data_IF_591467791713
#
_entry.id   IF_591467791713
#
_cell.length_a   1.000
_cell.length_b   1.000
_cell.length_c   1.000
_cell.angle_alpha   90.00
_cell.angle_beta   90.00
_cell.angle_gamma   90.00
#
_symmetry.space_group_name_H-M   'P 1'
#
loop_
_entity.id
_entity.type
_entity.pdbx_description
1 polymer ?
#
# COMPACT_ATOMS: atom_id res chain seq x y z
N UNK A 1 -34.71 72.17 9.54
CA UNK A 1 -35.09 70.92 9.79
C UNK A 1 -34.11 69.98 8.91
N UNK A 2 -33.00 69.45 9.21
CA UNK A 2 -32.21 68.39 8.76
C UNK A 2 -32.49 67.76 9.93
N UNK A 3 -32.99 66.39 9.61
CA UNK A 3 -33.14 64.91 10.40
C UNK A 3 -31.94 63.92 8.96
N UNK A 4 -31.27 63.15 9.23
CA UNK A 4 -30.01 62.42 10.22
C UNK A 4 -29.97 61.75 9.73
N UNK A 5 -28.84 61.37 8.66
CA UNK A 5 -28.37 60.11 8.10
C UNK A 5 -26.93 59.89 9.39
N UNK A 6 -27.85 59.19 10.56
CA UNK A 6 -26.70 57.87 11.30
C UNK A 6 -27.44 56.90 10.99
N UNK A 7 -26.33 55.45 10.33
CA UNK A 7 -26.51 54.21 10.68
C UNK A 7 -25.88 53.15 8.81
N UNK A 8 -24.30 53.78 8.91
CA UNK A 8 -23.62 53.08 7.98
C UNK A 8 -22.41 52.21 8.67
N UNK A 9 -22.37 52.50 10.36
CA UNK A 9 -21.27 52.10 10.97
C UNK A 9 -21.00 50.08 10.16
N UNK A 10 -20.23 50.26 9.04
CA UNK A 10 -19.68 48.86 8.35
C UNK A 10 -19.29 47.95 9.58
N UNK A 11 -19.85 46.78 9.17
CA UNK A 11 -18.81 45.58 10.45
C UNK A 11 -17.98 45.55 10.69
N UNK A 12 -16.97 46.33 9.75
CA UNK A 12 -15.24 46.30 9.52
C UNK A 12 -14.91 46.80 11.09
N UNK A 13 -15.24 47.97 11.58
CA UNK A 13 -15.40 48.94 12.79
C UNK A 13 -15.21 48.05 13.72
N UNK A 14 -15.98 46.79 14.06
CA UNK A 14 -16.00 45.94 15.11
C UNK A 14 -14.82 45.04 15.67
N UNK A 15 -13.61 44.97 14.87
CA UNK A 15 -12.48 44.40 14.71
C UNK A 15 -11.42 45.21 15.15
N UNK A 16 -11.16 45.00 17.03
CA UNK A 16 -10.03 46.05 18.18
C UNK A 16 -8.98 45.44 16.75
N UNK A 17 -8.00 45.91 16.21
CA UNK A 17 -6.79 46.03 15.30
C UNK A 17 -5.46 45.27 16.20
N UNK A 18 -6.08 45.67 17.50
CA UNK A 18 -4.55 44.84 18.53
C UNK A 18 -5.39 43.01 18.48
N UNK A 19 -6.78 42.89 18.67
CA UNK A 19 -7.37 41.48 18.68
C UNK A 19 -7.00 40.70 17.30
N UNK A 20 -7.06 41.11 15.96
CA UNK A 20 -6.56 40.56 14.94
C UNK A 20 -4.98 40.02 15.05
N UNK A 21 -4.03 41.09 15.58
CA UNK A 21 -2.47 40.81 15.92
C UNK A 21 -2.37 39.94 17.00
N UNK A 22 -3.23 39.74 17.76
CA UNK A 22 -3.21 38.47 18.74
C UNK A 22 -3.88 36.98 18.24
N UNK A 23 -4.83 36.95 17.60
CA UNK A 23 -5.54 36.28 16.28
C UNK A 23 -4.18 35.30 15.82
N UNK A 24 -3.36 36.26 15.00
CA UNK A 24 -2.54 35.74 14.11
C UNK A 24 -1.32 35.64 15.11
N UNK A 25 -0.95 36.32 15.99
CA UNK A 25 -0.22 35.72 17.03
C UNK A 25 -0.68 33.97 16.90
N UNK A 26 -1.39 34.12 17.86
CA UNK A 26 -2.03 32.62 17.75
C UNK A 26 -1.88 31.97 16.96
N UNK A 27 -2.72 32.37 16.11
CA UNK A 27 -2.58 31.47 14.79
C UNK A 27 -0.81 30.73 14.23
N UNK A 28 -0.05 31.82 14.21
CA UNK A 28 1.42 31.14 13.72
C UNK A 28 1.66 30.06 14.90
N UNK A 29 1.59 30.80 16.35
CA UNK A 29 1.88 29.35 17.43
C UNK A 29 1.24 27.85 17.50
N UNK A 30 -0.04 28.05 16.83
CA UNK A 30 -0.76 26.49 16.65
C UNK A 30 -0.18 26.06 15.50
N UNK A 31 0.23 26.81 14.36
CA UNK A 31 0.53 26.09 13.13
C UNK A 31 2.42 25.25 13.41
N UNK A 32 2.76 26.64 14.14
CA UNK A 32 4.25 26.27 14.52
C UNK A 32 4.10 24.73 15.67
N UNK A 33 3.61 24.87 16.38
CA UNK A 33 2.95 23.31 17.15
C UNK A 33 3.06 22.01 16.68
N UNK A 34 1.81 22.60 15.43
CA UNK A 34 1.70 21.67 14.72
C UNK A 34 2.65 20.79 13.79
N UNK A 35 2.97 21.35 13.52
CA UNK A 35 4.16 21.47 12.40
C UNK A 35 5.57 20.61 13.05
N UNK A 36 5.89 21.15 14.46
CA UNK A 36 7.10 20.84 15.23
C UNK A 36 6.28 18.82 15.48
N UNK A 37 5.14 19.14 16.12
CA UNK A 37 4.54 17.74 16.23
C UNK A 37 4.49 16.82 14.80
N UNK A 38 4.03 17.28 13.69
CA UNK A 38 4.10 16.31 12.69
C UNK A 38 5.83 15.94 12.26
N UNK A 39 7.08 16.87 12.14
CA UNK A 39 7.78 16.41 12.42
C UNK A 39 8.29 15.19 13.41
N UNK A 40 8.01 15.66 14.80
CA UNK A 40 8.34 14.11 15.30
C UNK A 40 7.75 13.13 15.05
N UNK A 41 6.19 13.04 14.89
CA UNK A 41 5.42 11.92 14.45
C UNK A 41 5.90 11.48 13.64
N UNK A 42 6.74 11.80 12.61
CA UNK A 42 7.61 11.17 11.50
C UNK A 42 8.69 10.71 11.27
N UNK A 43 9.73 11.09 12.24
CA UNK A 43 10.69 10.58 12.84
C UNK A 43 10.81 9.90 13.79
N UNK A 44 9.40 9.67 14.67
CA UNK A 44 9.76 8.77 16.22
C UNK A 44 9.26 7.39 15.45
N UNK A 45 8.50 7.31 14.17
CA UNK A 45 7.93 6.38 13.40
C UNK A 45 8.85 5.41 13.40
N UNK A 46 10.07 5.74 12.25
CA UNK A 46 11.34 5.04 12.22
C UNK A 46 12.20 4.68 13.45
N UNK A 47 12.20 5.46 13.90
CA UNK A 47 13.24 5.55 15.07
C UNK A 47 12.48 4.51 16.38
N UNK A 48 11.71 4.57 16.70
CA UNK A 48 10.89 3.24 17.11
C UNK A 48 10.96 1.67 17.09
N UNK A 49 11.79 1.60 15.65
CA UNK A 49 11.87 0.13 15.33
C UNK A 49 12.90 -0.28 16.34
N UNK A 50 12.66 -1.78 16.40
CA UNK A 50 13.71 -2.73 17.53
C UNK A 50 14.82 -2.60 16.67
N UNK A 51 16.19 -2.63 17.18
CA UNK A 51 15.81 -2.18 18.27
C UNK A 51 15.87 -1.10 19.63
N UNK A 52 14.53 -0.37 19.92
CA UNK A 52 14.12 0.58 20.58
C UNK A 52 14.62 0.90 21.96
N UNK A 53 14.64 1.92 22.42
CA UNK A 53 14.45 2.45 23.58
C UNK A 53 13.41 2.61 24.08
N UNK A 54 12.50 2.58 25.75
CA UNK A 54 11.30 2.61 26.26
C UNK A 54 10.94 4.09 25.55
N UNK A 55 11.97 4.71 26.03
CA UNK A 55 11.56 6.23 25.81
C UNK A 55 11.05 6.53 24.29
N UNK A 56 11.55 5.75 23.69
CA UNK A 56 11.27 6.44 21.99
C UNK A 56 9.87 4.99 21.72
N UNK A 57 9.89 4.27 22.13
CA UNK A 57 8.19 3.20 22.14
C UNK A 57 7.09 3.83 22.83
N UNK A 58 7.55 4.71 23.65
CA UNK A 58 6.41 5.54 24.69
C UNK A 58 6.08 6.96 23.57
N UNK A 59 7.10 7.33 23.05
CA UNK A 59 6.92 8.42 22.12
C UNK A 59 6.33 8.16 21.17
N UNK A 60 6.62 7.12 20.00
CA UNK A 60 6.09 6.37 19.08
C UNK A 60 4.56 6.31 19.53
N UNK A 61 3.85 5.54 21.02
CA UNK A 61 2.46 5.56 20.87
C UNK A 61 2.00 6.93 21.30
N UNK A 62 2.34 7.72 21.44
CA UNK A 62 2.16 8.87 21.81
C UNK A 62 1.40 9.28 20.44
N UNK A 63 2.38 9.03 18.95
CA UNK A 63 2.08 10.05 17.41
C UNK A 63 1.71 8.78 16.90
N UNK A 64 1.03 7.57 17.44
CA UNK A 64 0.80 6.26 16.62
C UNK A 64 -0.92 6.55 16.15
N UNK A 65 -1.72 7.31 16.74
CA UNK A 65 -3.06 7.61 16.34
C UNK A 65 -2.90 8.47 15.03
N UNK A 66 -1.93 9.84 15.36
CA UNK A 66 -1.87 10.47 14.35
C UNK A 66 -1.00 10.21 13.17
N UNK A 67 -0.35 9.00 13.39
CA UNK A 67 0.29 8.64 12.16
C UNK A 67 0.19 7.35 11.03
N UNK A 68 -0.96 6.65 11.83
CA UNK A 68 -2.30 5.93 11.51
C UNK A 68 -3.41 6.92 10.31
N UNK A 69 -3.60 8.01 10.92
CA UNK A 69 -4.57 8.46 10.23
C UNK A 69 -3.76 9.50 9.01
N UNK A 70 -2.95 9.73 9.17
CA UNK A 70 -1.84 10.37 8.07
C UNK A 70 -1.29 9.34 7.16
N UNK A 71 -1.01 8.19 7.44
CA UNK A 71 -0.82 7.06 7.03
C UNK A 71 1.05 7.03 6.67
N UNK A 72 1.28 7.28 7.80
CA UNK A 72 2.65 8.16 8.14
C UNK A 72 3.51 6.69 8.94
N UNK A 73 2.65 5.78 9.33
CA UNK A 73 3.22 4.69 10.03
C UNK A 73 4.35 3.85 9.52
N UNK A 74 5.33 4.47 8.48
CA UNK A 74 6.20 3.41 7.37
C UNK A 74 7.23 2.76 8.75
N UNK A 75 7.88 2.12 8.90
CA UNK A 75 9.05 1.82 9.54
C UNK A 75 10.14 2.05 8.66
N UNK A 76 10.16 2.33 7.10
CA UNK A 76 11.60 2.45 6.39
C UNK A 76 12.43 1.43 6.57
N UNK A 77 11.82 -0.41 6.16
CA UNK A 77 12.51 -1.08 6.66
C UNK A 77 12.83 -1.71 5.00
N UNK A 78 13.10 -0.90 4.11
CA UNK A 78 12.83 -1.11 2.79
C UNK A 78 14.39 -0.93 2.35
N UNK A 79 15.23 -0.77 3.25
CA UNK A 79 16.86 -0.25 3.11
C UNK A 79 17.76 -1.29 3.47
N UNK A 80 17.54 -1.41 5.10
CA UNK A 80 18.85 -1.83 5.82
C UNK A 80 18.24 -2.18 7.16
N UNK A 81 18.79 -3.43 7.62
CA UNK A 81 20.27 -4.49 7.36
C UNK A 81 19.48 -5.52 6.42
N UNK A 82 18.33 -5.94 6.50
CA UNK A 82 17.58 -6.94 5.94
C UNK A 82 16.83 -6.41 5.02
N UNK A 83 16.90 -6.28 3.79
CA UNK A 83 15.30 -5.61 2.85
C UNK A 83 14.05 -6.97 2.69
N UNK A 84 14.44 -7.77 3.34
CA UNK A 84 13.63 -9.20 3.14
C UNK A 84 12.92 -9.58 1.63
N UNK A 85 12.70 -10.99 2.07
CA UNK A 85 12.55 -11.44 0.28
C UNK A 85 11.11 -10.68 0.09
N UNK A 86 11.16 -10.49 -1.57
CA UNK A 86 10.26 -9.74 -2.55
C UNK A 86 9.45 -10.74 -3.32
N UNK A 87 7.99 -10.43 -2.76
CA UNK A 87 7.57 -11.94 -3.43
C UNK A 87 6.05 -11.34 -4.23
N UNK A 88 6.09 -12.06 -5.21
CA UNK A 88 5.22 -11.67 -6.71
C UNK A 88 4.33 -12.88 -6.59
N UNK A 89 3.54 -12.95 -7.82
CA UNK A 89 2.14 -13.60 -8.40
C UNK A 89 2.46 -13.90 -10.18
N UNK A 90 3.19 -15.29 -10.30
CA UNK A 90 2.84 -15.52 -11.79
C UNK A 90 1.64 -16.58 -11.82
N UNK A 91 1.59 -16.21 -12.97
CA UNK A 91 -0.02 -17.25 -13.46
C UNK A 91 0.43 -17.90 -14.90
N UNK A 92 -0.42 -19.45 -14.86
CA UNK A 92 -0.58 -19.88 -15.80
C UNK A 92 -1.41 -20.28 -16.48
N UNK A 93 -2.26 -19.70 -17.84
CA UNK A 93 -3.77 -20.08 -17.96
C UNK A 93 -3.49 -21.08 -19.35
N UNK A 94 -3.97 -22.26 -19.59
CA UNK A 94 -4.36 -23.11 -20.51
C UNK A 94 -4.92 -22.77 -21.21
N UNK A 95 -4.06 -23.46 -22.58
CA UNK A 95 -4.61 -23.25 -24.01
C UNK A 95 -4.69 -24.35 -24.74
N UNK A 96 -6.02 -24.43 -25.06
CA UNK A 96 -6.01 -25.63 -25.87
C UNK A 96 -5.19 -25.90 -27.16
N UNK A 97 -4.58 -26.76 -27.30
CA UNK A 97 -3.68 -26.76 -27.96
C UNK A 97 -2.45 -26.22 -28.81
N UNK A 98 -1.67 -24.86 -27.26
CA UNK A 98 -0.81 -23.77 -27.55
C UNK A 98 -0.03 -24.25 -26.15
N UNK A 99 0.62 -23.80 -25.97
CA UNK A 99 1.84 -23.30 -24.80
C UNK A 99 0.86 -22.37 -23.85
N UNK A 100 0.74 -22.85 -22.44
CA UNK A 100 -0.18 -21.78 -21.84
C UNK A 100 0.53 -20.29 -21.14
N UNK A 101 -0.62 -19.94 -21.54
CA UNK A 101 0.32 -18.19 -21.46
C UNK A 101 0.37 -17.98 -20.07
N UNK A 102 1.38 -17.74 -20.08
CA UNK A 102 2.46 -17.12 -18.31
C UNK A 102 2.41 -15.53 -18.43
N UNK A 103 1.71 -15.23 -17.14
CA UNK A 103 1.78 -14.06 -16.85
C UNK A 103 2.24 -13.87 -15.34
N UNK A 104 2.80 -12.04 -15.42
CA UNK A 104 3.31 -11.92 -13.72
C UNK A 104 2.52 -11.14 -13.13
N UNK A 105 2.18 -10.90 -12.18
CA UNK A 105 1.05 -9.77 -11.25
C UNK A 105 2.23 -9.22 -10.25
N UNK A 106 2.70 -7.66 -10.08
CA UNK A 106 2.41 -6.80 -11.06
C UNK A 106 3.26 -7.08 -12.25
N UNK A 107 2.57 -6.78 -13.56
CA UNK A 107 3.56 -6.72 -15.13
C UNK A 107 4.24 -5.26 -14.91
N UNK A 108 5.46 -5.58 -15.10
CA UNK A 108 6.44 -4.40 -15.34
C UNK A 108 6.23 -3.76 -16.61
N UNK A 109 4.97 -3.96 -17.33
CA UNK A 109 4.09 -2.76 -18.17
C UNK A 109 3.57 -1.72 -17.67
N UNK A 110 3.48 -1.79 -16.48
CA UNK A 110 2.74 -0.49 -15.74
C UNK A 110 3.00 0.35 -14.87
N UNK A 111 2.78 1.59 -15.82
CA UNK A 111 3.15 3.06 -15.78
C UNK A 111 2.09 3.79 -15.12
N UNK A 112 1.95 4.58 -14.31
CA UNK A 112 3.19 5.48 -14.05
C UNK A 112 4.13 4.66 -13.01
N UNK A 113 5.09 4.37 -12.55
CA UNK A 113 5.90 3.69 -11.79
C UNK A 113 5.26 3.42 -10.13
N UNK A 114 4.62 4.53 -9.49
CA UNK A 114 3.63 4.40 -8.72
C UNK A 114 2.79 3.57 -8.32
N UNK A 115 1.69 3.66 -9.72
CA UNK A 115 0.87 2.23 -9.98
C UNK A 115 1.17 0.71 -9.62
N UNK A 116 3.01 0.52 -10.29
CA UNK A 116 3.37 -0.69 -10.05
C UNK A 116 4.04 -0.74 -9.01
N UNK A 117 3.97 -0.24 -7.96
CA UNK A 117 4.26 -0.01 -6.18
C UNK A 117 2.91 -0.68 -5.88
N UNK A 118 1.92 0.17 -5.71
CA UNK A 118 0.92 -0.34 -5.07
C UNK A 118 0.18 -1.78 -5.78
N UNK A 119 0.46 -1.94 -6.80
CA UNK A 119 -0.04 -3.62 -7.28
C UNK A 119 1.32 -4.01 -6.35
N UNK A 120 2.04 -4.07 -6.71
CA UNK A 120 3.40 -4.67 -6.13
C UNK A 120 3.03 -4.88 -4.46
N UNK A 121 2.75 -4.02 -3.63
CA UNK A 121 2.23 -4.34 -2.20
C UNK A 121 1.18 -5.35 -2.24
N UNK A 122 0.55 -5.26 -3.19
CA UNK A 122 -0.89 -5.96 -3.11
C UNK A 122 -0.37 -7.84 -3.25
N UNK A 123 0.79 -7.74 -4.10
CA UNK A 123 1.15 -9.13 -4.08
C UNK A 123 1.65 -9.28 -2.85
N UNK A 124 2.46 -8.54 -2.66
CA UNK A 124 3.50 -9.35 -1.15
C UNK A 124 2.49 -8.84 0.31
N UNK A 125 1.53 -8.25 0.64
CA UNK A 125 0.61 -8.04 1.64
C UNK A 125 -0.24 -9.24 1.31
N UNK A 126 -0.27 -10.07 0.43
CA UNK A 126 -1.20 -11.30 0.52
C UNK A 126 -0.92 -12.81 1.25
N UNK A 127 0.49 -12.51 2.17
CA UNK A 127 1.46 -13.49 2.74
C UNK A 127 0.88 -12.70 4.39
N UNK A 128 0.49 -11.34 4.57
CA UNK A 128 0.37 -11.05 5.86
C UNK A 128 -0.79 -11.25 6.45
N UNK A 129 -1.86 -12.07 5.85
CA UNK A 129 -3.48 -12.48 6.47
C UNK A 129 -3.27 -13.59 6.54
N UNK A 130 -4.47 -14.27 7.13
CA UNK A 130 -4.97 -15.25 8.23
C UNK A 130 -4.92 -16.61 6.75
N UNK A 131 -4.90 -17.41 7.03
CA UNK A 131 -4.86 -18.60 5.95
C UNK A 131 -6.34 -18.57 5.71
N UNK A 132 -7.53 -18.51 5.65
CA UNK A 132 -8.87 -18.39 5.24
C UNK A 132 -8.79 -17.20 4.65
N UNK A 133 -8.71 -15.86 4.71
CA UNK A 133 -8.79 -14.61 4.07
C UNK A 133 -7.48 -14.77 2.91
N UNK A 134 -6.28 -15.35 2.78
CA UNK A 134 -5.70 -15.49 2.19
C UNK A 134 -6.37 -16.82 1.11
N UNK A 135 -6.69 -17.54 1.48
CA UNK A 135 -7.10 -18.68 0.83
C UNK A 135 -8.50 -17.65 -0.43
N UNK A 136 -9.37 -16.94 0.25
CA UNK A 136 -10.34 -15.97 -0.73
C UNK A 136 -9.66 -14.73 -1.51
N UNK A 137 -8.46 -14.32 -0.82
CA UNK A 137 -7.61 -13.20 -2.22
C UNK A 137 -6.93 -14.25 -3.11
N UNK A 138 -6.47 -15.60 -3.26
CA UNK A 138 -6.37 -16.23 -3.64
C UNK A 138 -6.99 -16.65 -5.06
N UNK A 139 -8.22 -16.68 -4.38
CA UNK A 139 -9.46 -17.27 -5.50
C UNK A 139 -9.99 -16.03 -6.09
N UNK A 140 -9.72 -15.07 -5.64
CA UNK A 140 -10.21 -13.75 -6.27
C UNK A 140 -9.40 -13.01 -7.09
N UNK A 141 -7.65 -13.51 -7.29
CA UNK A 141 -7.22 -13.02 -7.81
C UNK A 141 -7.12 -14.05 -9.52
N UNK A 142 -7.05 -15.13 -9.01
CA UNK A 142 -7.39 -16.75 -9.91
C UNK A 142 -8.41 -15.79 -10.67
N UNK A 143 -9.80 -15.67 -10.31
CA UNK A 143 -10.99 -15.49 -10.87
C UNK A 143 -10.36 -14.12 -11.91
N UNK A 144 -10.31 -13.38 -11.32
CA UNK A 144 -9.59 -12.26 -12.18
C UNK A 144 -8.70 -12.52 -13.30
N UNK A 145 -8.27 -13.19 -13.37
CA UNK A 145 -6.90 -13.47 -14.53
C UNK A 145 -7.38 -14.43 -15.29
N UNK A 146 -8.12 -15.58 -14.57
CA UNK A 146 -8.99 -16.62 -15.52
C UNK A 146 -9.80 -15.66 -16.14
N UNK A 147 -10.50 -14.48 -16.02
CA UNK A 147 -11.49 -14.22 -16.73
C UNK A 147 -10.85 -13.03 -17.51
N UNK A 148 -9.97 -12.88 -17.65
CA UNK A 148 -9.07 -11.53 -17.93
C UNK A 148 -7.97 -12.37 -19.49
N UNK A 149 -8.23 -13.56 -19.70
CA UNK A 149 -8.06 -14.39 -20.62
C UNK A 149 -9.32 -15.57 -21.01
N UNK A 150 -9.99 -15.33 -20.51
CA UNK A 150 -11.49 -15.99 -21.20
C UNK A 150 -11.31 -17.53 -20.92
N UNK A 151 -10.70 -17.86 -19.90
CA UNK A 151 -10.27 -19.48 -19.56
C UNK A 151 -11.39 -19.78 -18.02
N UNK A 152 -12.01 -20.52 -17.84
CA UNK A 152 -12.30 -21.30 -17.21
C UNK A 152 -11.18 -21.71 -15.65
N UNK A 153 -9.65 -22.13 -16.09
CA UNK A 153 -9.14 -22.96 -15.30
C UNK A 153 -7.66 -21.75 -15.38
N UNK A 154 -6.55 -21.73 -13.76
CA UNK A 154 -5.81 -21.23 -14.00
C UNK A 154 -4.61 -21.69 -12.85
N UNK A 155 -3.54 -21.97 -12.89
CA UNK A 155 -2.41 -21.99 -11.62
C UNK A 155 -2.05 -20.78 -11.58
N UNK A 156 -2.19 -20.19 -10.22
CA UNK A 156 -1.14 -19.54 -9.73
C UNK A 156 0.18 -19.70 -8.88
N UNK A 157 1.22 -19.27 -9.01
CA UNK A 157 2.32 -19.33 -8.19
C UNK A 157 2.80 -18.18 -7.63
N UNK A 158 3.81 -18.21 -6.30
CA UNK A 158 4.21 -17.49 -5.64
C UNK A 158 5.82 -17.54 -6.53
N UNK A 159 6.31 -16.10 -6.70
CA UNK A 159 7.93 -16.00 -7.12
C UNK A 159 7.92 -15.31 -5.64
N UNK A 160 9.16 -16.20 -4.62
CA UNK A 160 9.85 -15.37 -4.07
C UNK A 160 11.39 -14.97 -4.25
N UNK A 161 12.04 -13.88 -4.63
CA UNK A 161 13.07 -13.07 -4.30
C UNK A 161 13.90 -13.09 -3.22
N UNK A 162 14.63 -13.24 -2.80
CA UNK A 162 15.72 -13.37 -1.65
C UNK A 162 17.24 -12.43 -2.20
N UNK A 163 17.23 -11.38 -1.62
CA UNK A 163 18.43 -10.43 -1.79
C UNK A 163 19.76 -11.47 -1.80
N UNK A 164 20.31 -11.43 -2.43
CA UNK A 164 21.70 -12.27 -2.59
C UNK A 164 22.64 -11.37 -1.17
N UNK A 165 23.10 -12.41 -0.25
CA UNK A 165 24.08 -12.30 0.67
C UNK A 165 25.02 -11.15 0.13
N UNK A 166 25.95 -10.46 0.97
CA UNK A 166 27.06 -9.68 0.54
C UNK A 166 28.66 -10.91 0.40
N UNK A 167 28.55 -11.98 0.95
CA UNK A 167 29.54 -12.31 0.62
C UNK A 167 29.03 -13.53 -0.72
N UNK A 168 27.60 -13.55 -1.10
CA UNK A 168 27.80 -14.11 -2.65
C UNK A 168 27.95 -13.15 -3.45
N UNK A 169 27.90 -11.81 -3.26
CA UNK A 169 28.16 -10.58 -4.25
C UNK A 169 29.68 -10.65 -4.30
N UNK A 170 30.47 -10.78 -3.26
CA UNK A 170 31.82 -10.53 -3.13
C UNK A 170 32.43 -11.69 -4.07
N UNK A 171 31.54 -13.04 -3.91
CA UNK A 171 32.40 -13.72 -4.50
C UNK A 171 32.02 -14.00 -6.39
N UNK A 172 31.27 -12.91 -6.97
CA UNK A 172 30.85 -12.57 -7.94
C UNK A 172 29.65 -13.25 -8.86
N UNK A 173 28.61 -13.41 -7.74
CA UNK A 173 27.27 -13.68 -8.13
C UNK A 173 26.76 -12.69 -7.96
N UNK A 174 25.68 -12.49 -8.59
CA UNK A 174 24.62 -11.68 -9.54
C UNK A 174 23.29 -11.30 -8.53
N UNK A 175 22.39 -9.95 -8.66
CA UNK A 175 21.30 -9.98 -7.72
C UNK A 175 20.33 -10.93 -8.32
N UNK A 176 20.50 -10.97 -9.73
CA UNK A 176 18.95 -11.23 -10.15
C UNK A 176 19.97 -12.81 -10.55
N UNK A 177 20.16 -13.81 -10.09
CA UNK A 177 21.24 -14.50 -10.36
C UNK A 177 19.44 -15.70 -10.20
N UNK A 178 19.38 -17.25 -10.52
CA UNK A 178 18.15 -17.96 -10.90
C UNK A 178 17.92 -18.39 -9.40
N UNK A 179 19.11 -18.91 -8.81
CA UNK A 179 19.26 -19.31 -7.22
C UNK A 179 18.49 -18.63 -6.18
N UNK A 180 18.27 -17.14 -5.97
CA UNK A 180 17.64 -16.03 -5.72
C UNK A 180 16.17 -16.23 -5.60
N UNK A 181 15.77 -16.88 -6.71
CA UNK A 181 14.12 -17.04 -7.19
C UNK A 181 14.14 -18.03 -6.69
N UNK A 182 12.72 -18.34 -5.95
CA UNK A 182 11.74 -19.63 -5.82
C UNK A 182 10.67 -19.38 -6.17
N UNK A 183 9.93 -20.33 -6.93
CA UNK A 183 9.00 -20.79 -6.88
C UNK A 183 8.16 -21.45 -6.81
N UNK A 184 6.96 -21.46 -6.17
CA UNK A 184 6.58 -22.71 -5.37
C UNK A 184 4.91 -22.17 -5.89
N UNK A 185 3.89 -23.18 -6.68
CA UNK A 185 2.55 -23.72 -6.61
C UNK A 185 1.68 -23.12 -5.55
N UNK A 186 0.74 -22.00 -5.80
CA UNK A 186 -0.53 -21.79 -4.40
C UNK A 186 -1.45 -22.75 -4.69
N UNK A 187 -1.42 -22.97 -5.85
CA UNK A 187 -2.75 -23.97 -6.63
C UNK A 187 -3.55 -23.96 -7.54
N UNK A 188 -4.10 -24.72 -8.49
CA UNK A 188 -4.75 -24.72 -9.61
C UNK A 188 -6.68 -24.30 -9.32
N UNK A 189 -7.08 -23.44 -10.15
CA UNK A 189 -8.29 -22.96 -9.86
C UNK A 189 -9.33 -23.75 -10.96
N UNK A 190 -9.67 -23.70 -10.77
CA UNK A 190 -11.16 -23.97 -12.13
C UNK A 190 -12.45 -23.58 -11.81
N UNK A 191 -13.08 -22.59 -12.72
CA UNK A 191 -14.24 -21.71 -12.32
C UNK A 191 -15.38 -22.30 -13.90
N UNK A 192 -15.23 -23.39 -13.82
CA UNK A 192 -15.98 -24.08 -15.12
C UNK A 192 -17.74 -24.52 -14.21
N UNK A 193 -17.32 -24.39 -13.63
CA UNK A 193 -19.02 -24.62 -12.60
C UNK A 193 -19.83 -23.40 -12.36
N UNK A 194 -18.87 -22.56 -11.82
CA UNK A 194 -19.62 -21.15 -11.80
C UNK A 194 -19.91 -20.12 -13.09
N UNK A 195 -19.61 -21.18 -14.10
CA UNK A 195 -19.60 -20.25 -15.99
C UNK A 195 -21.01 -20.91 -16.26
N UNK A 196 -21.00 -22.15 -15.61
CA UNK A 196 -22.17 -22.93 -16.37
C UNK A 196 -23.75 -22.67 -15.27
N UNK A 197 -23.40 -22.33 -14.17
CA UNK A 197 -24.63 -21.59 -13.19
C UNK A 197 -25.16 -20.41 -13.47
N UNK A 198 -24.03 -19.47 -13.87
CA UNK A 198 -24.52 -18.22 -14.39
C UNK A 198 -25.04 -18.23 -15.63
N UNK A 199 -24.93 -18.75 -16.55
CA UNK A 199 -25.55 -18.96 -17.77
C UNK A 199 -27.18 -19.78 -18.18
N UNK A 200 -27.12 -20.50 -16.73
CA UNK A 200 -28.72 -21.00 -16.31
C UNK A 200 -29.17 -20.36 -15.98
N UNK A 201 -28.64 -19.41 -15.43
CA UNK A 201 -29.82 -18.39 -14.54
C UNK A 201 -30.10 -16.78 -15.22
N UNK A 202 -29.39 -16.43 -16.49
CA UNK A 202 -29.42 -15.86 -17.35
C UNK A 202 -30.68 -16.10 -18.55
N UNK A 203 -30.39 -17.37 -18.62
CA UNK A 203 -31.57 -17.62 -20.05
C UNK A 203 -33.06 -18.51 -19.13
N UNK A 204 -32.96 -18.17 -17.45
CA UNK A 204 -34.53 -18.04 -17.16
C UNK A 204 -35.06 -16.90 -17.04
N UNK A 205 -34.68 -15.92 -17.85
CA UNK A 205 -35.26 -14.44 -17.37
C UNK A 205 -35.32 -13.74 -19.16
#
# INVERSE_FOLDING_TARGET
MKMGSCFEGSMRDLWCPDMLKLLNKCGYLVVSLMLGFHVFAVFISPAAMPPASPLLMDGYRLALPYNELLFLNHGYHFFAPDPGASTLISYAVPRPGDAPVVGRFPNLSIHPRLLYHRYFMLAENLWAFDDQTQTEIQKAYARHFSALHGSSSITLNRISHEPSSILRIQAGGKLDDEETFAVETIGAFDFSMEASEQSSVAQSF
#
